data_IF_830021240308
#
_entry.id   IF_830021240308
#
_cell.length_a   1.000
_cell.length_b   1.000
_cell.length_c   1.000
_cell.angle_alpha   90.00
_cell.angle_beta   90.00
_cell.angle_gamma   90.00
#
_symmetry.space_group_name_H-M   'P 1'
#
loop_
_entity.id
_entity.type
_entity.pdbx_description
1 polymer ?
#
# COMPACT_ATOMS: atom_id res chain seq x y z
N UNK A 1 16.89 -29.78 -18.23
CA UNK A 1 15.63 -29.28 -17.62
C UNK A 1 16.03 -27.53 -17.19
N UNK A 2 16.04 -26.62 -18.31
CA UNK A 2 16.34 -25.57 -17.40
C UNK A 2 15.04 -25.00 -17.37
N UNK A 3 14.58 -24.56 -16.22
CA UNK A 3 13.42 -23.56 -16.03
C UNK A 3 13.47 -22.13 -15.83
N UNK A 4 12.71 -21.52 -16.79
CA UNK A 4 12.95 -19.84 -17.46
C UNK A 4 12.99 -19.54 -16.00
N UNK A 5 13.91 -18.11 -15.98
CA UNK A 5 13.74 -17.29 -14.47
C UNK A 5 12.81 -16.02 -15.46
N UNK A 6 11.66 -16.64 -15.89
CA UNK A 6 10.72 -15.22 -16.43
C UNK A 6 9.62 -15.10 -15.50
N UNK A 7 9.07 -15.79 -14.42
CA UNK A 7 7.76 -16.00 -13.78
C UNK A 7 7.91 -16.04 -12.42
N UNK A 8 8.48 -15.69 -11.94
CA UNK A 8 9.19 -14.96 -10.20
C UNK A 8 8.72 -13.72 -9.91
N UNK A 9 8.95 -12.66 -10.50
CA UNK A 9 8.69 -11.46 -10.08
C UNK A 9 7.67 -10.74 -10.13
N UNK A 10 6.28 -11.61 -10.61
CA UNK A 10 5.30 -10.78 -10.70
C UNK A 10 4.12 -10.86 -9.73
N UNK A 11 4.39 -12.24 -8.97
CA UNK A 11 4.05 -12.18 -7.79
C UNK A 11 4.11 -11.88 -6.14
N UNK A 12 5.06 -11.90 -6.53
CA UNK A 12 5.57 -11.32 -4.68
C UNK A 12 5.77 -9.89 -4.66
N UNK A 13 5.36 -8.90 -5.62
CA UNK A 13 5.17 -7.40 -4.86
C UNK A 13 3.94 -6.95 -4.94
N UNK A 14 2.92 -8.16 -5.45
CA UNK A 14 1.63 -7.97 -4.95
C UNK A 14 1.25 -8.78 -3.05
N UNK A 15 1.81 -10.22 -3.10
CA UNK A 15 1.57 -10.48 -2.20
C UNK A 15 1.94 -10.22 -0.86
N UNK A 16 3.43 -9.29 -1.36
CA UNK A 16 3.54 -8.28 0.06
C UNK A 16 3.11 -7.46 0.47
N UNK A 17 1.81 -6.86 -0.12
CA UNK A 17 0.91 -5.62 0.09
C UNK A 17 -0.13 -6.29 0.67
N UNK A 18 -0.78 -7.25 0.23
CA UNK A 18 -2.21 -8.09 0.54
C UNK A 18 -2.23 -8.32 1.83
N UNK A 19 -1.05 -8.37 2.95
CA UNK A 19 -1.05 -8.31 4.19
C UNK A 19 -1.29 -7.03 5.05
N UNK A 20 -0.80 -5.84 4.26
CA UNK A 20 -0.85 -4.66 5.05
C UNK A 20 -3.09 -4.16 4.54
N UNK A 21 -3.19 -4.39 3.20
CA UNK A 21 -4.50 -4.11 2.58
C UNK A 21 -5.27 -5.32 1.83
N UNK A 22 -6.63 -5.39 2.01
CA UNK A 22 -7.44 -6.37 1.42
C UNK A 22 -7.56 -5.59 -0.30
N UNK A 23 -8.03 -6.54 -1.38
CA UNK A 23 -8.54 -6.24 -2.47
C UNK A 23 -9.69 -4.36 -2.24
N UNK A 24 -10.41 -4.83 -1.09
CA UNK A 24 -11.62 -3.97 -1.02
C UNK A 24 -10.64 -2.63 -0.38
N UNK A 25 -9.97 -2.81 0.78
CA UNK A 25 -9.56 -1.53 0.82
C UNK A 25 -7.73 -0.38 0.09
N UNK A 26 -7.33 -1.86 -0.88
CA UNK A 26 -6.72 -1.08 -1.76
C UNK A 26 -7.60 -0.09 -2.82
N UNK A 27 -9.17 -0.83 -3.26
CA UNK A 27 -9.62 -0.42 -3.58
C UNK A 27 -10.64 1.02 -3.46
N UNK A 28 -10.87 1.24 -1.97
CA UNK A 28 -11.14 2.38 -1.13
C UNK A 28 -10.28 3.25 -1.40
N UNK A 29 -8.80 3.31 -1.32
CA UNK A 29 -7.82 3.96 -1.36
C UNK A 29 -7.44 4.60 -2.51
N UNK A 30 -7.43 3.68 -3.38
CA UNK A 30 -7.77 3.97 -5.06
C UNK A 30 -9.05 4.82 -5.62
N UNK A 31 -9.86 4.50 -4.87
CA UNK A 31 -11.09 5.79 -5.27
C UNK A 31 -11.17 6.81 -4.35
N UNK A 32 -10.33 7.60 -3.40
CA UNK A 32 -10.24 8.32 -2.27
C UNK A 32 -9.50 8.90 -3.39
N UNK A 33 -8.11 8.53 -3.73
CA UNK A 33 -7.36 9.02 -4.43
C UNK A 33 -8.06 9.33 -5.89
N UNK A 34 -8.85 8.91 -6.47
CA UNK A 34 -9.38 9.53 -7.59
C UNK A 34 -10.07 10.85 -7.51
N UNK A 35 -10.54 10.64 -6.09
CA UNK A 35 -11.99 11.67 -5.81
C UNK A 35 -11.09 13.15 -5.31
N UNK A 36 -10.04 12.73 -4.67
CA UNK A 36 -9.52 13.94 -4.00
C UNK A 36 -7.87 14.71 -4.36
N UNK A 37 -7.23 13.29 -5.30
CA UNK A 37 -6.19 13.35 -5.57
C UNK A 37 -5.01 13.00 -4.14
N UNK A 38 -4.29 14.00 -4.13
CA UNK A 38 -3.41 13.73 -2.50
C UNK A 38 -3.60 14.82 -1.86
N UNK A 39 -4.84 15.54 -1.74
CA UNK A 39 -5.95 16.22 -0.72
C UNK A 39 -6.09 15.16 1.07
N UNK A 40 -6.87 16.10 1.59
CA UNK A 40 -6.75 15.75 3.02
C UNK A 40 -7.66 14.74 2.79
N UNK A 41 -8.77 14.39 1.92
CA UNK A 41 -9.76 12.97 2.15
C UNK A 41 -9.20 11.54 1.94
N UNK A 42 -7.78 12.15 0.79
CA UNK A 42 -7.86 11.18 0.60
C UNK A 42 -6.00 10.14 1.53
N UNK A 43 -5.25 11.45 2.49
CA UNK A 43 -4.90 10.97 3.51
C UNK A 43 -5.85 10.83 4.70
N UNK A 44 -7.17 10.97 5.17
CA UNK A 44 -8.00 10.56 6.04
C UNK A 44 -7.73 8.74 5.99
N UNK A 45 -8.39 8.63 4.79
CA UNK A 45 -8.42 7.23 4.53
C UNK A 45 -7.80 6.54 4.28
N UNK A 46 -6.21 7.08 4.17
CA UNK A 46 -5.10 6.54 4.20
C UNK A 46 -4.42 6.30 5.76
N UNK A 47 -4.84 6.93 6.23
CA UNK A 47 -4.50 6.60 7.85
C UNK A 47 -5.41 5.92 9.13
N UNK A 48 -6.38 5.55 8.53
CA UNK A 48 -7.53 4.83 8.71
C UNK A 48 -7.35 3.24 8.37
N UNK A 49 -6.52 2.94 7.22
CA UNK A 49 -6.28 1.44 6.73
C UNK A 49 -4.88 1.49 6.92
N UNK A 50 -4.07 2.37 7.64
CA UNK A 50 -2.55 1.78 8.16
C UNK A 50 -2.76 1.57 9.43
N UNK A 51 -3.98 1.94 10.36
CA UNK A 51 -4.29 1.44 11.05
C UNK A 51 -4.54 0.35 11.44
N UNK A 52 -5.59 0.46 10.34
CA UNK A 52 -6.28 -1.01 10.01
C UNK A 52 -5.45 -2.49 10.01
N UNK A 53 -4.46 -2.05 9.03
CA UNK A 53 -3.41 -2.71 8.62
C UNK A 53 -2.28 -3.17 9.69
N UNK A 54 -2.34 -1.74 10.91
CA UNK A 54 -1.01 -2.12 12.15
C UNK A 54 -1.99 -3.23 12.85
N UNK A 55 -3.29 -2.97 13.07
CA UNK A 55 -3.78 -3.72 14.19
C UNK A 55 -4.07 -5.51 13.37
N UNK A 56 -4.31 -5.90 12.19
CA UNK A 56 -3.99 -6.96 11.62
C UNK A 56 -3.15 -7.78 11.63
N UNK A 57 -1.83 -6.72 11.37
CA UNK A 57 -0.39 -7.56 11.15
C UNK A 57 0.42 -7.95 12.70
N UNK A 58 0.08 -6.81 13.62
CA UNK A 58 0.74 -7.09 14.78
C UNK A 58 2.47 -6.05 14.55
N UNK A 59 2.35 -5.98 13.21
CA UNK A 59 3.76 -5.31 12.95
C UNK A 59 4.18 -4.60 13.58
N UNK A 60 5.43 -3.47 13.73
CA UNK A 60 5.78 -2.54 14.13
C UNK A 60 5.47 -1.25 12.94
N UNK A 61 4.98 -0.04 13.79
CA UNK A 61 4.27 0.69 13.02
C UNK A 61 5.09 1.44 11.85
N UNK A 62 6.55 1.30 12.33
CA UNK A 62 7.63 2.11 11.16
C UNK A 62 7.31 1.21 10.21
N UNK A 63 7.19 -0.39 9.79
CA UNK A 63 7.33 -0.98 8.59
C UNK A 63 5.88 -1.37 7.99
N UNK A 64 5.02 -1.23 9.17
CA UNK A 64 3.45 -0.88 8.28
C UNK A 64 3.26 0.66 7.36
N UNK A 65 4.00 1.87 7.77
CA UNK A 65 4.05 2.68 7.14
C UNK A 65 4.85 2.99 6.21
N UNK A 66 6.21 2.31 6.01
CA UNK A 66 6.85 1.86 4.74
C UNK A 66 5.89 1.31 3.50
N UNK A 67 5.40 0.08 3.92
CA UNK A 67 4.82 -0.48 2.77
C UNK A 67 3.20 0.13 2.22
N UNK A 68 2.76 0.94 3.13
CA UNK A 68 1.59 2.04 3.02
C UNK A 68 2.07 3.15 2.47
N UNK A 69 3.07 3.63 2.49
CA UNK A 69 3.90 4.49 1.91
C UNK A 69 4.01 3.96 0.03
N UNK A 70 4.75 2.69 0.08
CA UNK A 70 5.20 2.32 -1.12
C UNK A 70 3.43 1.87 -2.24
N UNK A 71 2.74 1.88 -1.61
CA UNK A 71 1.01 1.62 -2.22
C UNK A 71 0.72 2.55 -2.87
N UNK A 72 0.74 3.80 -1.59
CA UNK A 72 0.48 5.04 -2.03
C UNK A 72 1.15 5.85 -3.30
N UNK A 73 2.41 5.41 -3.28
CA UNK A 73 3.15 5.97 -4.48
C UNK A 73 3.10 5.57 -6.04
N UNK A 74 2.87 3.99 -5.83
CA UNK A 74 1.77 3.13 -6.83
C UNK A 74 0.99 3.84 -7.39
N UNK A 75 0.25 4.69 -6.75
CA UNK A 75 -0.99 5.26 -6.81
C UNK A 75 -1.04 7.10 -7.84
N UNK A 76 0.51 7.48 -7.68
CA UNK A 76 1.04 8.66 -7.91
C UNK A 76 0.80 9.47 -7.12
N UNK A 77 0.44 9.08 -5.89
CA UNK A 77 0.40 10.25 -4.57
C UNK A 77 1.47 10.66 -3.90
N UNK A 78 2.40 10.52 -4.89
CA UNK A 78 4.35 11.28 -4.26
C UNK A 78 4.54 13.07 -4.32
N UNK A 79 4.09 13.34 -3.07
CA UNK A 79 4.35 14.62 -2.78
C UNK A 79 5.47 14.79 -1.31
N UNK A 80 5.11 14.05 -0.73
CA UNK A 80 5.92 14.17 0.56
C UNK A 80 6.21 12.66 1.22
N UNK A 81 6.66 11.63 0.86
CA UNK A 81 6.61 10.32 1.67
C UNK A 81 8.19 10.31 2.22
N UNK A 82 8.80 11.17 3.29
CA UNK A 82 10.05 10.85 3.21
C UNK A 82 9.95 9.10 3.56
N UNK A 83 10.37 8.21 3.24
CA UNK A 83 10.64 7.24 3.61
C UNK A 83 11.97 6.93 5.28
N UNK A 84 11.43 6.53 6.26
CA UNK A 84 11.78 6.42 7.49
C UNK A 84 12.33 5.36 7.53
#
# INVERSE_FOLDING_TARGET
MVKTQGQVARENVMGYSAQYLSNEEWMKLHAAYKAHGSGSGFWQVYQELQITAQRRTGDPCVKVANEMARMAAKLGATAKAIFV
#
